data_IF_442271736373
#
_entry.id   IF_442271736373
#
_cell.length_a   1.000
_cell.length_b   1.000
_cell.length_c   1.000
_cell.angle_alpha   90.00
_cell.angle_beta   90.00
_cell.angle_gamma   90.00
#
_symmetry.space_group_name_H-M   'P 1'
#
loop_
_entity.id
_entity.type
_entity.pdbx_description
1 polymer ?
#
# COMPACT_ATOMS: atom_id res chain seq x y z
N UNK A 1 27.13 -31.92 -3.61
CA UNK A 1 28.04 -31.69 -3.70
C UNK A 1 28.45 -30.01 -3.71
N UNK A 2 27.67 -29.17 -4.04
CA UNK A 2 28.18 -28.03 -4.72
C UNK A 2 27.61 -26.77 -3.32
N UNK A 3 26.44 -27.72 -2.92
CA UNK A 3 26.15 -26.72 -1.17
C UNK A 3 27.27 -26.93 -0.20
N UNK A 4 27.82 -28.24 0.14
CA UNK A 4 29.06 -28.46 1.23
C UNK A 4 30.38 -27.30 0.45
N UNK A 5 30.59 -27.27 -0.78
CA UNK A 5 31.23 -26.43 -1.71
C UNK A 5 31.14 -24.50 -1.14
N UNK A 6 29.78 -24.35 -1.04
CA UNK A 6 29.82 -22.94 -0.61
C UNK A 6 29.55 -23.13 0.74
N UNK A 7 29.33 -23.88 1.89
CA UNK A 7 29.03 -24.06 3.26
C UNK A 7 30.81 -23.72 3.70
N UNK A 8 31.66 -24.64 3.23
CA UNK A 8 33.00 -24.66 3.16
C UNK A 8 33.50 -23.57 2.90
N UNK A 9 33.48 -22.45 1.83
CA UNK A 9 34.08 -21.39 1.57
C UNK A 9 32.99 -20.24 2.22
N UNK A 10 32.32 -20.10 2.49
CA UNK A 10 31.23 -19.26 3.66
C UNK A 10 32.08 -19.34 4.83
N UNK A 11 32.32 -20.12 5.50
CA UNK A 11 33.19 -20.84 6.52
C UNK A 11 34.94 -20.63 6.67
N UNK A 12 35.50 -20.80 5.61
CA UNK A 12 36.47 -19.99 5.43
C UNK A 12 36.85 -18.73 5.22
N UNK A 13 35.69 -17.86 5.24
CA UNK A 13 35.51 -16.32 4.87
C UNK A 13 35.38 -15.83 6.21
N UNK A 14 34.02 -16.84 6.79
CA UNK A 14 33.23 -16.12 8.28
C UNK A 14 33.59 -17.24 9.22
N UNK A 15 34.43 -17.25 9.78
CA UNK A 15 34.87 -18.59 10.80
C UNK A 15 33.53 -18.53 11.81
N UNK A 16 33.07 -19.42 12.92
CA UNK A 16 32.31 -19.46 13.29
C UNK A 16 33.06 -18.94 14.84
N UNK A 17 32.60 -17.97 15.35
CA UNK A 17 33.03 -17.55 16.54
C UNK A 17 32.11 -17.56 17.74
N UNK A 18 31.03 -17.77 17.36
CA UNK A 18 30.14 -18.25 18.91
C UNK A 18 30.37 -19.68 18.93
N UNK A 19 29.76 -20.59 20.14
CA UNK A 19 29.80 -22.39 19.71
C UNK A 19 27.53 -21.87 19.46
N UNK A 20 27.22 -20.87 19.27
CA UNK A 20 25.83 -21.27 18.33
C UNK A 20 26.38 -21.28 17.03
N UNK A 21 27.13 -20.16 16.51
CA UNK A 21 27.06 -20.50 15.20
C UNK A 21 28.03 -21.80 14.87
N UNK A 22 28.93 -22.65 15.68
CA UNK A 22 29.50 -23.38 15.96
C UNK A 22 28.42 -24.82 15.80
N UNK A 23 27.24 -24.77 16.44
CA UNK A 23 26.05 -25.90 16.69
C UNK A 23 25.36 -25.69 15.64
N UNK A 24 25.02 -24.62 14.87
CA UNK A 24 24.84 -24.55 13.76
C UNK A 24 25.27 -24.85 12.24
N UNK A 25 26.06 -24.42 12.42
CA UNK A 25 27.23 -24.84 11.01
C UNK A 25 27.44 -26.49 11.64
N UNK A 26 27.50 -26.86 12.17
CA UNK A 26 27.69 -28.92 12.47
C UNK A 26 26.52 -28.76 12.11
N UNK A 27 25.56 -28.74 12.16
CA UNK A 27 23.67 -29.61 11.75
C UNK A 27 23.47 -29.00 10.39
N UNK A 28 24.24 -27.99 9.88
CA UNK A 28 23.94 -27.87 8.33
C UNK A 28 24.55 -28.49 7.54
N UNK A 29 26.01 -28.83 7.65
CA UNK A 29 27.44 -29.82 7.26
C UNK A 29 26.42 -31.10 7.58
N UNK A 30 25.86 -31.69 8.56
CA UNK A 30 25.43 -32.53 9.08
C UNK A 30 24.68 -33.44 7.64
N UNK A 31 23.74 -32.31 7.20
CA UNK A 31 22.56 -32.72 6.26
C UNK A 31 22.87 -32.58 5.43
N UNK A 32 23.87 -31.57 4.94
CA UNK A 32 24.53 -31.74 3.33
C UNK A 32 25.29 -32.94 3.15
N UNK A 33 26.04 -33.37 4.22
CA UNK A 33 26.65 -34.95 3.62
C UNK A 33 25.36 -36.09 3.79
N UNK A 34 24.49 -35.78 4.54
CA UNK A 34 23.59 -36.69 4.66
C UNK A 34 22.98 -36.86 3.07
N UNK A 35 22.49 -35.71 2.65
CA UNK A 35 22.09 -35.49 1.10
C UNK A 35 23.06 -36.00 0.29
N UNK A 36 24.41 -36.03 0.30
CA UNK A 36 25.56 -36.71 -0.38
C UNK A 36 25.80 -37.96 0.12
N UNK A 37 25.43 -38.59 0.79
CA UNK A 37 25.15 -40.20 1.13
C UNK A 37 26.12 -40.30 1.77
N UNK A 38 27.19 -39.70 2.10
CA UNK A 38 28.12 -39.22 3.09
C UNK A 38 27.89 -39.73 4.44
N UNK A 39 27.42 -40.45 4.65
CA UNK A 39 26.87 -40.87 6.02
C UNK A 39 27.66 -41.04 7.53
N UNK A 40 29.28 -41.09 7.40
CA UNK A 40 30.40 -41.15 8.03
C UNK A 40 30.85 -39.49 8.27
N UNK A 41 30.90 -38.69 7.78
CA UNK A 41 31.02 -37.57 7.96
C UNK A 41 29.67 -37.06 8.06
N UNK A 42 28.56 -37.15 7.89
CA UNK A 42 27.36 -36.61 8.55
C UNK A 42 27.08 -36.83 9.95
N UNK A 43 27.73 -38.07 10.33
CA UNK A 43 27.43 -38.62 12.01
C UNK A 43 28.27 -37.92 12.71
N UNK A 44 29.72 -37.88 11.85
CA UNK A 44 30.64 -37.02 12.77
C UNK A 44 30.23 -35.50 13.03
N UNK A 45 29.43 -34.61 12.42
CA UNK A 45 28.99 -33.92 12.58
C UNK A 45 27.69 -33.54 13.59
N UNK A 46 27.01 -34.50 13.01
CA UNK A 46 25.85 -35.11 14.61
C UNK A 46 26.50 -34.91 15.87
N UNK A 47 27.60 -35.67 15.92
CA UNK A 47 28.51 -35.72 17.23
C UNK A 47 28.55 -34.59 17.97
N UNK A 48 29.77 -33.78 16.52
CA UNK A 48 29.91 -32.29 17.15
C UNK A 48 28.88 -31.29 17.56
N UNK A 49 27.31 -31.93 16.69
CA UNK A 49 26.00 -31.01 17.43
C UNK A 49 25.77 -31.59 18.73
N UNK A 50 25.68 -32.56 19.08
CA UNK A 50 25.46 -33.44 20.37
C UNK A 50 26.60 -33.03 21.24
N UNK A 51 27.51 -32.76 21.23
CA UNK A 51 28.69 -32.26 21.93
C UNK A 51 28.74 -30.82 22.70
N UNK A 52 28.45 -30.04 21.43
CA UNK A 52 28.26 -28.82 21.65
C UNK A 52 26.81 -28.48 22.21
N UNK A 53 25.70 -29.24 22.04
CA UNK A 53 24.82 -28.46 22.81
C UNK A 53 24.39 -29.21 24.76
N UNK A 54 25.50 -30.49 24.78
CA UNK A 54 25.09 -31.02 25.81
C UNK A 54 26.16 -30.00 27.11
N UNK A 55 27.27 -29.52 26.56
CA UNK A 55 28.02 -28.10 26.93
C UNK A 55 27.54 -26.41 26.96
N UNK A 56 26.25 -26.87 26.12
CA UNK A 56 25.53 -25.46 26.27
C UNK A 56 24.59 -24.65 27.13
N UNK A 57 24.82 -23.95 27.99
CA UNK A 57 24.67 -23.13 29.25
C UNK A 57 23.20 -23.47 29.06
N UNK A 58 21.59 -23.80 29.71
CA UNK A 58 20.59 -24.13 29.28
C UNK A 58 19.76 -23.04 29.27
N UNK A 59 19.90 -22.22 29.95
CA UNK A 59 19.48 -20.72 29.46
C UNK A 59 19.14 -20.42 28.32
N UNK A 60 20.40 -21.18 26.96
CA UNK A 60 20.24 -20.72 25.68
C UNK A 60 20.30 -21.62 25.01
N UNK A 61 19.46 -22.75 25.56
CA UNK A 61 19.50 -23.95 24.40
C UNK A 61 18.40 -22.90 23.37
N UNK A 62 17.99 -22.82 22.50
CA UNK A 62 17.31 -22.38 21.66
C UNK A 62 16.02 -23.18 20.93
N UNK A 63 15.12 -22.64 20.05
CA UNK A 63 14.11 -23.46 19.94
C UNK A 63 14.58 -24.01 18.15
N UNK A 64 15.95 -23.42 18.09
CA UNK A 64 16.94 -24.45 16.53
C UNK A 64 16.98 -25.48 17.29
N UNK A 65 17.40 -26.44 18.20
CA UNK A 65 17.77 -27.70 18.74
C UNK A 65 16.49 -28.49 18.43
N UNK A 66 15.35 -28.07 18.80
CA UNK A 66 14.77 -28.52 18.35
C UNK A 66 14.25 -29.74 17.05
N UNK A 67 14.29 -28.87 16.08
CA UNK A 67 14.45 -29.32 14.69
C UNK A 67 15.33 -29.91 14.65
N UNK A 68 17.05 -29.63 14.81
CA UNK A 68 18.12 -30.28 14.89
C UNK A 68 17.92 -31.52 15.70
N UNK A 69 17.68 -32.35 17.03
CA UNK A 69 17.24 -33.13 17.51
C UNK A 69 16.60 -34.27 16.65
N UNK A 70 15.48 -33.91 16.06
CA UNK A 70 14.49 -34.46 15.15
C UNK A 70 15.71 -34.89 13.81
N UNK A 71 16.42 -34.27 13.24
CA UNK A 71 17.13 -34.37 12.54
C UNK A 71 18.18 -35.71 12.84
N UNK A 72 18.54 -35.39 13.67
CA UNK A 72 19.72 -36.51 14.23
C UNK A 72 19.06 -37.54 14.67
N UNK A 73 17.87 -37.61 15.40
CA UNK A 73 17.17 -38.92 14.90
C UNK A 73 16.21 -39.41 13.71
N UNK A 74 16.40 -38.72 13.15
CA UNK A 74 16.29 -38.76 11.60
C UNK A 74 17.02 -40.19 10.96
N UNK A 75 18.12 -39.65 11.12
CA UNK A 75 19.45 -40.06 10.77
C UNK A 75 19.74 -41.22 11.61
N UNK A 76 19.48 -41.29 12.50
CA UNK A 76 19.48 -42.58 13.44
C UNK A 76 18.20 -43.80 12.88
N UNK A 77 17.34 -43.33 12.57
CA UNK A 77 16.58 -43.93 12.32
C UNK A 77 16.52 -45.09 10.73
N UNK A 78 17.43 -43.93 10.10
CA UNK A 78 17.62 -44.42 8.69
C UNK A 78 18.72 -45.10 8.57
N UNK A 79 19.75 -45.22 9.59
CA UNK A 79 21.02 -46.28 9.80
C UNK A 79 20.24 -46.79 10.42
N UNK A 80 19.15 -46.99 11.33
CA UNK A 80 18.60 -48.24 11.71
C UNK A 80 18.69 -48.68 13.57
N UNK A 81 19.44 -47.54 14.14
CA UNK A 81 19.69 -47.51 15.22
C UNK A 81 18.36 -46.88 15.87
N UNK A 82 17.58 -47.61 16.08
CA UNK A 82 16.05 -47.39 16.75
C UNK A 82 16.18 -46.86 18.29
N UNK A 83 16.89 -47.00 19.05
CA UNK A 83 17.46 -46.11 20.57
C UNK A 83 17.82 -45.01 20.66
N UNK A 84 18.96 -44.87 19.60
CA UNK A 84 18.90 -43.34 19.70
C UNK A 84 18.28 -42.37 18.83
N UNK A 85 17.81 -43.16 17.84
CA UNK A 85 16.77 -42.38 17.38
C UNK A 85 15.66 -41.81 17.99
N UNK A 86 14.69 -42.93 19.11
CA UNK A 86 13.80 -42.39 20.02
C UNK A 86 14.44 -41.66 21.06
N UNK A 87 15.51 -41.83 21.58
CA UNK A 87 16.08 -40.75 22.36
C UNK A 87 15.99 -39.78 22.32
N UNK A 88 16.96 -38.85 20.72
CA UNK A 88 16.85 -37.98 20.39
C UNK A 88 15.47 -37.85 20.25
N UNK A 89 14.13 -38.09 19.27
CA UNK A 89 13.05 -38.35 19.32
C UNK A 89 12.73 -37.17 20.97
N UNK A 90 12.38 -37.63 21.64
CA UNK A 90 12.37 -37.78 22.82
C UNK A 90 12.47 -36.61 23.37
N UNK A 91 14.09 -36.08 23.55
CA UNK A 91 14.44 -34.78 23.64
C UNK A 91 13.68 -33.52 23.14
N UNK A 92 13.37 -33.86 22.28
CA UNK A 92 12.42 -33.03 21.43
C UNK A 92 10.92 -32.01 22.42
N UNK A 93 10.01 -33.30 23.14
CA UNK A 93 9.40 -33.44 24.04
C UNK A 93 9.78 -33.03 25.21
N UNK A 94 10.63 -32.84 25.75
CA UNK A 94 11.29 -32.65 27.12
C UNK A 94 11.81 -31.31 26.90
N UNK A 95 12.07 -30.62 26.04
CA UNK A 95 13.12 -29.57 26.15
C UNK A 95 12.59 -28.26 26.84
N UNK A 96 13.58 -27.43 27.04
CA UNK A 96 12.80 -26.53 28.64
C UNK A 96 12.48 -25.20 28.36
N UNK A 97 12.98 -25.23 26.52
CA UNK A 97 12.15 -23.57 26.03
C UNK A 97 10.66 -24.28 25.76
N UNK A 98 9.68 -23.84 26.74
CA UNK A 98 8.14 -23.63 26.28
C UNK A 98 7.75 -24.35 25.54
N UNK A 99 6.75 -24.66 25.37
CA UNK A 99 5.30 -25.11 25.02
C UNK A 99 5.63 -25.19 23.04
N UNK A 100 6.23 -26.62 22.40
CA UNK A 100 6.31 -26.63 21.30
C UNK A 100 5.12 -25.92 20.34
N UNK A 101 5.14 -25.57 18.95
CA UNK A 101 3.97 -25.69 18.46
C UNK A 101 3.04 -26.87 17.49
N UNK A 102 2.07 -26.56 17.82
CA UNK A 102 1.46 -27.90 16.98
C UNK A 102 1.80 -28.20 15.48
N UNK A 103 2.11 -27.52 14.62
CA UNK A 103 3.50 -28.07 13.86
C UNK A 103 4.38 -29.14 14.27
N UNK A 104 5.56 -28.51 15.21
CA UNK A 104 6.65 -29.13 15.77
C UNK A 104 5.90 -30.59 16.64
N UNK A 105 4.96 -30.83 17.38
CA UNK A 105 4.21 -31.42 18.08
C UNK A 105 3.94 -32.51 17.03
N UNK A 106 3.37 -32.49 16.01
CA UNK A 106 2.81 -32.93 14.72
C UNK A 106 4.32 -33.62 14.19
N UNK A 107 5.31 -33.00 13.87
CA UNK A 107 6.56 -33.62 13.37
C UNK A 107 7.32 -34.33 14.10
N UNK A 108 7.53 -34.24 15.21
CA UNK A 108 8.29 -34.88 16.88
C UNK A 108 6.87 -36.07 16.90
N UNK A 109 5.63 -36.47 17.03
CA UNK A 109 4.77 -37.79 16.97
C UNK A 109 4.88 -38.10 15.86
N UNK A 110 5.03 -37.73 14.32
CA UNK A 110 5.32 -38.72 13.48
C UNK A 110 6.78 -39.17 13.54
N UNK A 111 7.54 -38.52 13.59
CA UNK A 111 9.07 -39.30 14.51
C UNK A 111 9.12 -40.41 15.33
N UNK A 112 8.61 -40.27 16.15
CA UNK A 112 8.56 -41.26 17.15
C UNK A 112 7.37 -42.68 16.33
N UNK A 113 6.05 -42.30 15.64
CA UNK A 113 5.26 -42.72 15.36
C UNK A 113 6.06 -44.07 14.05
N UNK A 114 7.15 -43.06 13.68
CA UNK A 114 8.00 -44.02 12.52
C UNK A 114 8.78 -45.09 13.03
N UNK A 115 9.83 -44.24 14.46
CA UNK A 115 10.46 -45.24 15.00
C UNK A 115 10.49 -46.43 15.55
N UNK A 116 8.91 -46.47 16.33
CA UNK A 116 8.07 -47.12 16.42
C UNK A 116 7.74 -48.65 15.55
N UNK A 117 7.32 -48.08 14.59
CA UNK A 117 6.94 -48.40 13.65
C UNK A 117 7.61 -49.72 12.98
N UNK A 118 8.92 -49.13 13.26
CA UNK A 118 10.11 -49.65 12.43
C UNK A 118 10.99 -50.68 13.27
N UNK A 119 10.75 -50.06 14.75
CA UNK A 119 11.00 -50.78 15.80
C UNK A 119 10.54 -52.21 15.96
N UNK A 120 8.91 -52.47 15.50
CA UNK A 120 8.17 -53.24 16.04
C UNK A 120 7.54 -53.02 17.15
N UNK A 121 7.14 -51.61 17.87
CA UNK A 121 6.97 -51.18 18.78
C UNK A 121 5.73 -51.18 18.40
N UNK A 122 4.15 -51.75 17.92
CA UNK A 122 3.13 -51.25 16.96
C UNK A 122 2.26 -50.52 18.22
N UNK A 123 1.90 -50.81 19.44
CA UNK A 123 1.32 -50.57 20.30
C UNK A 123 1.32 -48.96 20.60
N UNK A 124 3.03 -49.05 20.72
CA UNK A 124 3.15 -46.99 21.02
C UNK A 124 3.31 -46.39 19.61
N UNK A 125 3.66 -47.06 18.41
CA UNK A 125 3.32 -46.28 17.47
C UNK A 125 2.01 -45.71 16.84
N UNK A 126 1.04 -46.72 17.27
CA UNK A 126 -0.43 -45.95 17.45
C UNK A 126 -0.57 -44.94 18.29
N UNK A 127 -0.54 -45.28 19.47
CA UNK A 127 -0.38 -44.27 20.08
C UNK A 127 -0.32 -42.65 19.90
N UNK A 128 1.73 -42.46 19.05
CA UNK A 128 1.57 -41.62 18.68
C UNK A 128 1.29 -41.02 17.36
N UNK A 129 0.96 -41.91 16.87
CA UNK A 129 0.35 -41.71 15.04
C UNK A 129 -1.42 -41.12 15.90
N UNK A 130 -2.00 -41.21 16.82
CA UNK A 130 -3.08 -40.66 17.33
C UNK A 130 -3.10 -38.88 17.68
N UNK A 131 -1.94 -39.23 18.44
CA UNK A 131 -1.28 -38.08 18.86
C UNK A 131 -0.39 -36.83 17.55
N UNK A 132 -0.43 -37.47 16.54
CA UNK A 132 0.25 -37.14 14.95
C UNK A 132 -0.80 -36.32 14.58
N UNK A 133 -2.15 -37.14 14.55
CA UNK A 133 -3.22 -36.65 13.49
C UNK A 133 -3.74 -35.71 14.45
N UNK A 134 -3.91 -35.24 15.67
CA UNK A 134 -4.30 -34.77 16.32
C UNK A 134 -3.96 -33.44 16.28
N UNK A 135 -2.68 -33.17 16.55
CA UNK A 135 -2.23 -32.10 15.90
C UNK A 135 -1.39 -31.49 14.51
N UNK A 136 -1.46 -32.46 13.65
CA UNK A 136 -1.97 -32.21 11.96
C UNK A 136 -3.40 -31.84 11.73
N UNK A 137 -4.12 -31.81 12.35
CA UNK A 137 -5.50 -31.42 12.03
C UNK A 137 -5.85 -29.99 12.72
N UNK A 138 -5.09 -29.68 13.74
CA UNK A 138 -4.70 -28.45 14.22
C UNK A 138 -4.01 -27.34 13.37
N UNK A 139 -3.01 -28.03 12.93
CA UNK A 139 -2.42 -27.01 12.00
C UNK A 139 -3.30 -27.13 10.45
N UNK A 140 -3.58 -27.33 9.93
CA UNK A 140 -4.27 -27.46 9.28
C UNK A 140 -5.60 -26.54 9.14
N UNK A 141 -6.05 -25.88 10.89
CA UNK A 141 -7.30 -25.17 10.89
C UNK A 141 -6.76 -23.85 11.07
N UNK A 142 -5.30 -24.14 11.29
CA UNK A 142 -4.38 -22.73 11.51
C UNK A 142 -4.12 -22.36 10.50
N UNK A 143 -3.49 -22.78 9.73
CA UNK A 143 -3.20 -22.69 8.20
C UNK A 143 -4.39 -21.82 7.36
N UNK A 144 -5.49 -22.12 7.12
CA UNK A 144 -6.83 -21.93 6.94
C UNK A 144 -7.32 -20.89 7.11
N UNK A 145 -7.20 -20.53 8.19
CA UNK A 145 -7.48 -19.18 9.15
C UNK A 145 -6.76 -18.07 9.19
N UNK A 146 -5.43 -18.31 8.67
CA UNK A 146 -4.60 -17.26 8.22
C UNK A 146 -4.35 -16.85 7.02
N UNK A 147 -4.70 -17.78 5.70
CA UNK A 147 -5.36 -18.03 4.64
C UNK A 147 -6.25 -16.73 4.30
N UNK A 148 -7.38 -17.24 5.08
CA UNK A 148 -9.07 -16.31 5.45
C UNK A 148 -8.59 -15.27 5.89
N UNK A 149 -7.97 -14.82 6.84
CA UNK A 149 -7.20 -13.11 7.42
C UNK A 149 -6.98 -12.45 5.97
N UNK A 150 -6.32 -12.98 5.47
CA UNK A 150 -5.34 -12.57 4.36
C UNK A 150 -6.13 -11.97 3.53
N UNK A 151 -7.30 -13.19 2.82
CA UNK A 151 -8.43 -12.67 1.93
C UNK A 151 -8.88 -11.73 2.53
N UNK A 152 -9.42 -11.37 3.78
CA UNK A 152 -9.93 -10.30 4.30
C UNK A 152 -9.66 -8.91 4.14
N UNK A 153 -8.04 -9.22 4.78
CA UNK A 153 -7.63 -7.41 4.80
C UNK A 153 -7.03 -7.40 2.79
N UNK A 154 -7.16 -8.31 1.97
CA UNK A 154 -7.03 -7.69 0.97
C UNK A 154 -8.18 -7.20 -0.07
N UNK A 155 -9.73 -7.57 0.88
CA UNK A 155 -10.80 -7.13 0.24
C UNK A 155 -10.97 -5.99 0.33
N UNK A 156 -10.70 -5.36 1.80
CA UNK A 156 -11.15 -4.37 2.99
C UNK A 156 -9.86 -3.29 2.29
N UNK A 157 -9.02 -3.57 1.68
CA UNK A 157 -8.02 -2.84 1.08
C UNK A 157 -8.06 -1.77 0.24
N UNK A 158 -8.69 -3.20 -1.28
CA UNK A 158 -8.98 -3.23 -2.38
C UNK A 158 -10.56 -1.98 -2.30
N UNK A 159 -11.59 -2.36 -1.04
CA UNK A 159 -12.66 -1.46 -1.64
C UNK A 159 -12.32 -0.07 -1.11
N UNK A 160 -11.24 -0.10 0.41
CA UNK A 160 -10.50 1.39 0.39
C UNK A 160 -10.05 1.67 -1.03
N UNK A 161 -9.46 1.24 -1.53
CA UNK A 161 -8.55 2.14 -2.88
C UNK A 161 -9.83 2.33 -3.11
N UNK A 162 -11.41 1.91 -3.67
CA UNK A 162 -12.13 1.97 -4.78
C UNK A 162 -12.74 3.16 -4.13
N UNK A 163 -12.80 3.34 -2.89
CA UNK A 163 -13.69 4.41 -1.87
C UNK A 163 -12.70 5.59 -2.30
N UNK A 164 -11.44 5.94 -1.97
CA UNK A 164 -10.47 6.68 -2.68
C UNK A 164 -10.35 7.05 -4.04
N UNK A 165 -10.65 5.95 -4.68
CA UNK A 165 -11.24 6.50 -6.15
C UNK A 165 -12.07 7.25 -6.42
N UNK A 166 -13.12 7.06 -6.18
CA UNK A 166 -14.43 7.47 -6.01
C UNK A 166 -14.19 9.26 -5.46
N UNK A 167 -13.89 8.93 -3.77
CA UNK A 167 -14.18 10.42 -3.70
C UNK A 167 -12.68 11.57 -4.79
N UNK A 168 -11.70 10.79 -5.12
CA UNK A 168 -10.96 11.58 -5.66
C UNK A 168 -12.16 12.06 -6.89
N UNK A 169 -12.66 11.13 -7.61
CA UNK A 169 -13.60 11.40 -8.84
C UNK A 169 -14.59 12.98 -8.33
N UNK A 170 -15.00 12.57 -7.25
CA UNK A 170 -16.19 13.34 -7.22
C UNK A 170 -16.18 14.34 -6.01
N UNK A 171 -14.34 14.77 -5.91
CA UNK A 171 -13.34 16.06 -5.46
C UNK A 171 -13.22 16.94 -6.62
N UNK A 172 -12.82 15.91 -7.61
CA UNK A 172 -12.21 16.90 -9.29
C UNK A 172 -13.75 17.33 -10.14
N UNK A 173 -15.00 16.56 -9.93
CA UNK A 173 -16.10 17.17 -10.18
C UNK A 173 -16.35 18.08 -9.79
N UNK A 174 -16.36 18.41 -8.04
CA UNK A 174 -16.55 19.57 -7.77
C UNK A 174 -16.14 20.73 -7.56
N UNK A 175 -14.58 20.44 -7.94
CA UNK A 175 -13.68 21.51 -8.55
C UNK A 175 -13.85 22.05 -9.67
N UNK A 176 -14.40 21.38 -10.80
CA UNK A 176 -14.56 21.67 -12.22
C UNK A 176 -16.00 22.11 -12.07
N UNK A 177 -17.19 21.79 -11.13
CA UNK A 177 -18.04 23.02 -11.34
C UNK A 177 -18.06 23.97 -10.97
N UNK A 178 -17.23 24.03 -9.68
CA UNK A 178 -16.88 25.78 -9.10
C UNK A 178 -16.64 26.42 -9.85
N UNK A 179 -15.70 25.87 -10.45
CA UNK A 179 -14.44 26.55 -11.24
C UNK A 179 -15.44 27.23 -12.91
N UNK A 180 -16.38 26.40 -13.47
CA UNK A 180 -17.30 26.59 -14.02
C UNK A 180 -18.29 27.46 -13.96
N UNK A 181 -18.78 27.58 -12.61
CA UNK A 181 -19.67 28.69 -11.55
C UNK A 181 -18.76 29.87 -11.57
N UNK A 182 -17.57 30.14 -11.29
CA UNK A 182 -17.21 31.16 -11.22
C UNK A 182 -16.39 31.71 -12.88
N UNK A 183 -16.41 31.04 -13.43
CA UNK A 183 -16.10 31.45 -14.69
C UNK A 183 -17.66 32.21 -15.60
N UNK A 184 -18.48 31.39 -15.27
CA UNK A 184 -19.97 32.18 -15.80
C UNK A 184 -20.48 33.22 -15.26
N UNK A 185 -19.97 33.65 -13.56
CA UNK A 185 -20.23 34.35 -12.85
C UNK A 185 -19.22 35.94 -13.64
N UNK A 186 -18.53 35.74 -13.81
CA UNK A 186 -17.44 36.61 -13.69
C UNK A 186 -17.96 36.65 -15.74
N UNK A 187 -18.66 36.10 -16.43
CA UNK A 187 -18.88 36.55 -17.91
C UNK A 187 -19.84 37.42 -17.27
N UNK A 188 -20.86 36.99 -16.60
CA UNK A 188 -22.45 37.20 -16.63
C UNK A 188 -21.94 38.91 -15.68
N UNK A 189 -21.22 39.30 -14.68
CA UNK A 189 -21.23 40.37 -14.64
C UNK A 189 -20.20 40.98 -15.74
N UNK A 190 -19.29 40.50 -16.08
CA UNK A 190 -19.04 41.97 -17.38
C UNK A 190 -19.41 41.77 -18.37
N UNK A 191 -20.61 41.14 -18.74
CA UNK A 191 -21.82 41.44 -20.09
C UNK A 191 -22.97 42.64 -18.95
N UNK A 192 -23.11 42.34 -17.88
CA UNK A 192 -23.67 43.63 -17.02
C UNK A 192 -23.58 44.72 -17.19
N UNK A 193 -21.37 44.92 -16.75
CA UNK A 193 -20.78 45.85 -17.13
C UNK A 193 -21.16 46.97 -18.35
N UNK A 194 -21.05 45.70 -19.40
CA UNK A 194 -20.79 46.28 -20.72
C UNK A 194 -22.08 46.74 -20.99
N UNK A 195 -23.58 46.45 -20.86
CA UNK A 195 -25.10 46.46 -20.96
C UNK A 195 -25.08 47.89 -20.28
N UNK A 196 -24.39 48.03 -19.29
CA UNK A 196 -24.91 49.39 -18.28
C UNK A 196 -23.84 50.74 -18.90
N UNK A 197 -22.52 50.13 -19.84
CA UNK A 197 -22.28 51.35 -20.44
C UNK A 197 -22.46 51.40 -21.83
N UNK A 198 -23.10 50.66 -22.38
CA UNK A 198 -24.14 50.89 -23.43
C UNK A 198 -24.97 51.60 -23.26
N UNK A 199 -25.70 51.65 -22.16
CA UNK A 199 -27.00 52.81 -21.83
C UNK A 199 -26.71 53.63 -21.52
N UNK A 200 -25.53 53.99 -20.93
CA UNK A 200 -25.01 55.03 -20.65
C UNK A 200 -24.21 56.20 -21.80
N UNK A 201 -23.72 55.58 -22.78
CA UNK A 201 -23.49 56.10 -23.87
C UNK A 201 -25.00 56.56 -24.89
N UNK A 202 -25.31 55.43 -24.80
CA UNK A 202 -27.25 55.71 -25.72
C UNK A 202 -27.80 57.40 -24.94
N UNK A 203 -28.01 56.80 -23.78
CA UNK A 203 -28.35 58.65 -23.19
C UNK A 203 -27.54 59.53 -22.91
N UNK A 204 -26.02 59.60 -23.07
CA UNK A 204 -25.14 60.92 -23.61
C UNK A 204 -25.58 61.31 -24.53
N UNK A 205 -26.14 59.97 -25.58
CA UNK A 205 -25.78 60.74 -27.20
C UNK A 205 -26.97 61.38 -27.34
N UNK A 206 -28.56 60.72 -26.40
CA UNK A 206 -29.65 61.39 -26.71
C UNK A 206 -29.78 62.61 -25.97
N UNK A 207 -28.86 62.85 -24.50
CA UNK A 207 -28.53 64.09 -24.15
C UNK A 207 -28.05 65.21 -25.11
N UNK A 208 -26.70 65.05 -25.56
CA UNK A 208 -26.08 65.96 -26.84
C UNK A 208 -27.04 66.22 -28.40
N UNK A 209 -27.76 65.23 -28.57
CA UNK A 209 -28.64 64.96 -29.52
C UNK A 209 -29.99 66.54 -29.17
N UNK A 210 -30.49 66.50 -28.19
CA UNK A 210 -31.42 67.17 -27.15
C UNK A 210 -31.07 68.63 -27.40
N UNK A 211 -30.40 68.86 -26.28
CA UNK A 211 -29.10 70.09 -26.58
C UNK A 211 -28.84 70.78 -28.21
N UNK A 212 -28.32 70.12 -28.47
CA UNK A 212 -27.66 70.46 -30.07
C UNK A 212 -29.26 71.23 -30.95
N UNK A 213 -30.67 70.37 -30.32
CA UNK A 213 -31.63 70.37 -31.53
C UNK A 213 -32.55 71.98 -30.62
N UNK A 214 -32.22 72.07 -29.41
CA UNK A 214 -32.88 73.22 -28.51
C UNK A 214 -31.91 74.49 -28.92
N UNK A 215 -30.31 74.27 -29.25
CA UNK A 215 -29.27 75.83 -29.59
C UNK A 215 -29.84 75.81 -31.02
N UNK A 216 -30.24 74.63 -31.79
CA UNK A 216 -30.70 74.88 -33.42
C UNK A 216 -31.92 75.63 -33.48
N UNK A 217 -32.99 75.45 -32.39
CA UNK A 217 -34.15 75.82 -32.43
C UNK A 217 -33.78 77.39 -32.15
N UNK A 218 -32.94 77.64 -30.89
CA UNK A 218 -33.07 79.20 -30.78
C UNK A 218 -32.20 80.04 -31.66
N UNK A 219 -30.89 79.01 -32.47
CA UNK A 219 -30.52 79.95 -33.41
C UNK A 219 -31.33 80.25 -34.67
N UNK A 220 -32.29 79.44 -35.19
CA UNK A 220 -33.43 79.66 -35.89
C UNK A 220 -34.22 80.90 -35.50
N UNK A 221 -34.85 80.76 -34.66
CA UNK A 221 -35.33 81.48 -34.23
C UNK A 221 -35.04 83.28 -34.04
N UNK A 222 -33.54 83.38 -33.61
CA UNK A 222 -33.01 84.55 -33.62
C UNK A 222 -32.83 84.86 -35.02
N UNK A 223 -32.67 84.22 -35.52
CA UNK A 223 -32.64 84.23 -37.30
C UNK A 223 -33.84 84.61 -37.86
N UNK A 224 -34.87 84.34 -37.57
CA UNK A 224 -36.50 84.81 -37.92
C UNK A 224 -36.46 85.77 -37.91
N UNK A 225 -35.90 86.31 -36.31
CA UNK A 225 -36.37 87.75 -36.06
C UNK A 225 -35.23 88.82 -36.80
N UNK A 226 -34.33 88.50 -36.56
CA UNK A 226 -33.16 89.00 -38.21
C UNK A 226 -33.70 89.82 -39.22
N UNK A 227 -34.75 88.32 -39.95
CA UNK A 227 -35.15 88.50 -41.34
C UNK A 227 -36.62 89.39 -40.81
N UNK A 228 -37.07 89.49 -40.16
CA UNK A 228 -38.39 90.17 -39.98
C UNK A 228 -37.77 91.73 -39.94
N UNK A 229 -36.93 91.77 -38.62
CA UNK A 229 -36.36 93.16 -38.51
C UNK A 229 -35.83 93.92 -39.88
N UNK A 230 -35.37 92.75 -40.62
CA UNK A 230 -34.73 93.65 -42.04
C UNK A 230 -35.99 93.80 -42.73
N UNK A 231 -37.17 93.00 -43.12
CA UNK A 231 -38.12 92.96 -43.88
C UNK A 231 -39.23 94.97 -43.21
N UNK A 232 -39.24 94.31 -41.86
CA UNK A 232 -39.41 95.52 -41.57
C UNK A 232 -38.75 97.06 -41.33
N UNK A 233 -37.65 96.91 -41.54
CA UNK A 233 -37.05 98.10 -42.12
C UNK A 233 -36.63 98.73 -43.54
N UNK A 234 -36.94 97.37 -44.47
CA UNK A 234 -37.31 97.65 -45.55
C UNK A 234 -38.39 98.45 -46.48
N UNK A 235 -39.33 97.73 -45.30
CA UNK A 235 -40.73 98.70 -45.87
C UNK A 235 -41.24 99.84 -45.28
N UNK A 236 -40.08 100.39 -43.80
CA UNK A 236 -40.64 101.50 -43.46
C UNK A 236 -39.20 102.39 -44.40
N UNK A 237 -38.03 102.02 -44.70
CA UNK A 237 -37.08 103.00 -46.10
C UNK A 237 -38.22 103.09 -47.23
N UNK A 238 -38.46 102.23 -47.70
CA UNK A 238 -39.57 101.91 -48.87
C UNK A 238 -40.86 103.32 -48.40
N UNK A 239 -41.16 103.21 -47.47
CA UNK A 239 -42.33 104.41 -47.30
C UNK A 239 -41.67 105.79 -46.90
N UNK A 240 -40.31 106.02 -46.36
CA UNK A 240 -40.28 106.84 -46.34
C UNK A 240 -39.52 107.71 -47.87
N UNK A 241 -39.33 106.60 -48.79
CA UNK A 241 -38.50 106.78 -49.84
C UNK A 241 -40.28 107.33 -50.89
N UNK A 242 -41.63 106.32 -50.28
CA UNK A 242 -42.50 106.96 -51.19
C UNK A 242 -43.17 108.22 -50.58
N UNK A 243 -42.63 108.77 -49.78
CA UNK A 243 -43.60 110.26 -49.19
C UNK A 243 -42.33 111.37 -48.86
N UNK A 244 -41.47 110.97 -49.83
CA UNK A 244 -40.21 112.15 -50.07
C UNK A 244 -40.41 112.37 -51.61
N UNK A 245 -41.17 111.49 -52.84
CA UNK A 245 -41.40 112.05 -53.71
C UNK A 245 -42.63 112.83 -53.93
#
# INVERSE_FOLDING_TARGET
MEAIRLIDKFNRLHPPETMYNKMMLSIQLAGAYEESGDHQKALKQYLLFLDIVKNFPPQFVYAETIGSYNAVARFYLETGNFELARKYASLTLEHPIGKMSAPELANTYNMLYRIDSSSGNYLSALKYMRQYMYYRDSVFSISQRKAMDGMIIRYETQKKDQDIRILKQDTQLQKAKLSRSSMVSKITLGGVALLLIIVGLLYNQYRIKRNASQDALARNVALQQLVDEKEWLLREVHHRVKNNL
#
